data_IF_364383035688
#
_entry.id   IF_364383035688
#
_cell.length_a   1.000
_cell.length_b   1.000
_cell.length_c   1.000
_cell.angle_alpha   90.00
_cell.angle_beta   90.00
_cell.angle_gamma   90.00
#
_symmetry.space_group_name_H-M   'P 1'
#
loop_
_entity.id
_entity.type
_entity.pdbx_description
1 polymer ?
#
# COMPACT_ATOMS: atom_id res chain seq x y z
N UNK A 1 -7.70 24.71 11.95
CA UNK A 1 -7.72 25.02 10.52
C UNK A 1 -8.81 23.73 9.89
N UNK A 2 -9.95 23.82 8.74
CA UNK A 2 -10.40 23.14 8.57
C UNK A 2 -10.39 22.56 7.49
N UNK A 3 -9.60 21.32 7.34
CA UNK A 3 -9.58 20.92 5.89
C UNK A 3 -10.34 19.61 5.59
N UNK A 4 -11.40 19.67 5.28
CA UNK A 4 -12.58 18.73 5.12
C UNK A 4 -12.77 19.07 3.58
N UNK A 5 -12.27 18.31 2.83
CA UNK A 5 -12.94 18.05 1.57
C UNK A 5 -12.19 16.62 0.54
N UNK A 6 -12.68 15.76 0.31
CA UNK A 6 -11.84 14.30 -0.10
C UNK A 6 -12.84 13.36 -0.84
N UNK A 7 -13.09 14.45 -2.31
CA UNK A 7 -13.36 13.39 -3.60
C UNK A 7 -12.39 12.98 -4.21
N UNK A 8 -11.66 11.54 -4.09
CA UNK A 8 -10.62 10.70 -4.57
C UNK A 8 -11.59 9.29 -5.33
N UNK A 9 -11.61 10.18 -6.51
CA UNK A 9 -11.51 9.18 -7.65
C UNK A 9 -10.66 10.02 -8.76
N UNK A 10 -9.42 9.30 -8.56
CA UNK A 10 -8.33 9.47 -9.71
C UNK A 10 -8.49 8.51 -10.77
N UNK A 11 -9.25 9.03 -11.88
CA UNK A 11 -9.26 8.42 -13.66
C UNK A 11 -8.19 8.38 -13.95
N UNK A 12 -7.23 7.29 -13.78
CA UNK A 12 -6.22 6.75 -14.61
C UNK A 12 -6.39 6.44 -15.74
N UNK A 13 -5.60 7.09 -17.17
CA UNK A 13 -5.61 6.79 -18.36
C UNK A 13 -4.93 5.45 -18.03
N UNK A 14 -5.74 4.30 -18.92
CA UNK A 14 -5.64 3.08 -19.05
C UNK A 14 -4.40 2.76 -19.25
N UNK A 15 -3.40 3.28 -20.35
CA UNK A 15 -2.38 2.76 -21.33
C UNK A 15 -0.99 3.48 -20.05
N UNK A 16 -1.30 4.87 -19.34
CA UNK A 16 -0.77 5.23 -18.86
C UNK A 16 -0.42 5.45 -17.29
N UNK A 17 -1.32 4.70 -16.69
CA UNK A 17 -1.27 4.51 -15.12
C UNK A 17 0.41 4.37 -14.14
N UNK A 18 1.17 3.25 -14.87
CA UNK A 18 1.78 3.63 -13.95
C UNK A 18 3.10 4.95 -13.92
N UNK A 19 2.97 5.50 -15.02
CA UNK A 19 3.61 6.47 -15.71
C UNK A 19 3.09 8.29 -14.84
N UNK A 20 1.64 7.93 -14.23
CA UNK A 20 0.77 8.94 -13.58
C UNK A 20 1.23 8.62 -12.37
N UNK A 21 1.22 7.44 -11.85
CA UNK A 21 1.74 6.44 -10.24
C UNK A 21 2.92 7.30 -9.79
N UNK A 22 4.24 6.57 -10.94
CA UNK A 22 5.52 7.15 -10.29
C UNK A 22 5.43 8.69 -10.60
N UNK A 23 5.17 9.97 -11.31
CA UNK A 23 5.15 11.19 -11.05
C UNK A 23 4.34 11.73 -9.41
N UNK A 24 3.12 11.05 -9.24
CA UNK A 24 2.75 11.33 -7.97
C UNK A 24 3.81 10.95 -6.75
N UNK A 25 4.11 9.56 -7.18
CA UNK A 25 4.89 9.26 -5.85
C UNK A 25 6.43 9.90 -5.70
N UNK A 26 7.13 10.23 -7.01
CA UNK A 26 8.39 10.53 -7.14
C UNK A 26 9.40 9.98 -7.47
N UNK A 27 9.09 8.63 -7.08
CA UNK A 27 9.98 7.46 -7.15
C UNK A 27 9.57 6.52 -7.54
N UNK A 28 10.59 5.28 -8.17
CA UNK A 28 10.04 3.90 -8.16
C UNK A 28 9.83 3.07 -7.22
N UNK A 29 10.14 3.43 -6.23
CA UNK A 29 10.90 2.31 -4.80
C UNK A 29 9.34 2.30 -4.21
N UNK A 30 8.27 3.37 -3.98
CA UNK A 30 6.85 3.12 -3.69
C UNK A 30 6.04 1.90 -4.22
N UNK A 31 6.20 2.16 -5.96
CA UNK A 31 5.67 1.04 -6.95
C UNK A 31 6.10 -0.43 -6.73
N UNK A 32 7.69 -0.21 -6.70
CA UNK A 32 8.13 -1.76 -6.50
C UNK A 32 7.66 -2.72 -5.50
N UNK A 33 7.15 -1.46 -4.08
CA UNK A 33 7.17 -2.34 -2.93
C UNK A 33 5.15 -2.39 -2.83
N UNK A 34 4.25 -1.88 -3.31
CA UNK A 34 3.09 -2.26 -3.39
C UNK A 34 2.77 -3.21 -4.72
N UNK A 35 4.11 -3.41 -5.72
CA UNK A 35 4.06 -4.54 -6.17
C UNK A 35 4.21 -5.79 -5.69
N UNK A 36 5.39 -6.06 -4.58
CA UNK A 36 5.71 -6.62 -3.88
C UNK A 36 4.61 -7.19 -2.85
N UNK A 37 4.04 -6.30 -2.37
CA UNK A 37 2.68 -6.34 -1.79
C UNK A 37 1.58 -7.21 -2.70
N UNK A 38 1.38 -6.75 -3.45
CA UNK A 38 0.71 -7.54 -4.26
C UNK A 38 0.78 -9.15 -5.03
N UNK A 39 1.99 -8.83 -4.92
CA UNK A 39 2.49 -10.44 -5.92
C UNK A 39 2.81 -11.57 -4.05
N UNK A 40 2.78 -10.81 -3.03
CA UNK A 40 2.21 -11.84 -1.58
C UNK A 40 0.83 -11.72 -1.38
N UNK A 41 0.21 -10.88 -1.69
CA UNK A 41 -1.30 -10.83 -1.28
C UNK A 41 -1.11 -9.70 -0.93
N UNK A 42 -2.97 -8.81 -0.50
CA UNK A 42 -2.78 -7.69 -1.01
C UNK A 42 -3.43 -7.22 0.84
N UNK A 43 -3.14 -8.28 1.53
CA UNK A 43 -3.82 -8.19 2.52
C UNK A 43 -2.92 -8.47 3.93
N UNK A 44 -1.89 -9.13 3.18
CA UNK A 44 -0.59 -10.36 4.06
C UNK A 44 0.09 -9.37 4.67
N UNK A 45 1.22 -10.04 5.93
CA UNK A 45 2.07 -8.98 6.29
C UNK A 45 3.55 -9.13 5.25
N UNK A 46 3.74 -8.09 5.18
CA UNK A 46 4.68 -7.77 4.67
C UNK A 46 6.26 -7.09 5.37
N UNK A 47 7.43 -8.23 5.98
CA UNK A 47 7.83 -8.26 6.28
C UNK A 47 9.34 -7.39 5.81
N UNK A 48 9.97 -6.37 6.75
CA UNK A 48 10.65 -5.38 6.28
C UNK A 48 11.92 -6.03 5.75
N UNK A 49 12.37 -7.16 6.41
CA UNK A 49 13.60 -7.62 5.86
C UNK A 49 13.29 -8.22 4.83
N UNK A 50 11.75 -8.89 3.85
CA UNK A 50 11.86 -9.77 2.83
C UNK A 50 11.48 -8.64 1.82
N UNK A 51 11.41 -7.20 2.01
CA UNK A 51 11.81 -5.93 0.69
C UNK A 51 12.85 -5.93 0.92
N UNK A 52 13.23 -5.96 2.34
CA UNK A 52 15.43 -5.14 1.75
C UNK A 52 16.30 -6.40 1.10
N UNK A 53 15.53 -8.09 1.10
CA UNK A 53 16.13 -9.11 0.58
C UNK A 53 15.47 -9.47 -0.96
N UNK A 54 14.56 -8.37 -1.48
CA UNK A 54 14.05 -8.94 -2.80
C UNK A 54 13.82 -7.78 -3.50
N UNK A 55 14.34 -6.49 -2.97
CA UNK A 55 13.77 -5.40 -3.54
C UNK A 55 15.63 -4.93 -4.14
N UNK A 56 15.74 -4.44 -5.29
CA UNK A 56 17.64 -4.02 -5.82
C UNK A 56 17.93 -2.74 -5.54
N UNK A 57 17.33 -2.16 -4.32
CA UNK A 57 17.82 -1.11 -3.41
C UNK A 57 18.64 -1.01 -2.35
N UNK A 58 19.11 -0.07 -1.95
CA UNK A 58 20.09 -0.31 -0.36
C UNK A 58 19.07 0.25 0.34
N UNK A 59 19.32 -0.71 2.05
CA UNK A 59 18.50 -1.15 3.19
C UNK A 59 18.13 0.77 3.37
N UNK A 60 18.78 1.64 3.32
CA UNK A 60 18.58 2.82 3.80
C UNK A 60 17.67 3.67 2.99
N UNK A 61 17.47 3.45 1.52
CA UNK A 61 16.36 3.96 0.57
C UNK A 61 14.87 3.12 1.18
N UNK A 62 15.03 1.59 1.01
CA UNK A 62 13.89 0.85 1.14
C UNK A 62 13.14 1.53 2.93
N UNK A 63 13.78 1.54 3.94
CA UNK A 63 13.54 1.44 4.79
C UNK A 63 12.96 3.37 5.09
N UNK A 64 13.95 4.09 4.46
CA UNK A 64 13.10 5.27 4.05
C UNK A 64 11.74 5.66 3.68
N UNK A 65 11.75 4.65 2.49
CA UNK A 65 10.43 4.95 1.69
C UNK A 65 9.45 4.12 2.86
N UNK A 66 9.56 3.40 3.47
CA UNK A 66 8.81 2.65 4.02
C UNK A 66 8.22 3.62 5.07
N UNK A 67 8.92 3.89 5.81
CA UNK A 67 8.77 5.05 6.62
C UNK A 67 7.63 6.16 5.95
N UNK A 68 7.90 6.76 5.23
CA UNK A 68 7.13 7.88 4.55
C UNK A 68 6.01 7.58 3.91
N UNK A 69 5.90 6.28 3.58
CA UNK A 69 4.59 5.37 2.67
C UNK A 69 3.62 5.30 4.29
N UNK A 70 4.27 4.66 5.60
CA UNK A 70 3.66 5.08 6.94
C UNK A 70 2.76 6.07 7.22
N UNK A 71 4.03 7.04 7.17
CA UNK A 71 3.28 9.02 7.21
C UNK A 71 2.10 9.17 6.45
N UNK A 72 2.28 9.03 5.24
CA UNK A 72 1.51 9.08 4.78
C UNK A 72 -0.34 8.20 4.35
N UNK A 73 0.08 7.43 5.73
CA UNK A 73 -0.99 6.41 5.85
C UNK A 73 -1.59 5.49 4.88
N UNK A 74 -0.40 5.27 3.70
CA UNK A 74 0.03 4.41 2.26
C UNK A 74 -0.22 2.90 3.25
N UNK A 75 1.04 2.80 4.01
CA UNK A 75 1.05 1.27 5.41
C UNK A 75 0.65 1.79 6.57
N UNK A 76 0.44 0.27 7.14
CA UNK A 76 0.63 -0.06 8.61
C UNK A 76 2.03 -0.53 9.05
N UNK A 77 2.25 0.32 9.79
CA UNK A 77 3.59 -0.51 10.44
C UNK A 77 3.12 -1.06 11.96
N UNK A 78 3.73 -2.21 11.89
CA UNK A 78 3.91 -3.33 13.29
C UNK A 78 4.75 -4.14 13.74
N UNK A 79 5.10 -4.52 14.90
CA UNK A 79 5.87 -5.49 14.91
C UNK A 79 5.35 -6.69 15.98
N UNK A 80 6.30 -7.70 15.73
CA UNK A 80 5.97 -8.73 15.95
C UNK A 80 7.01 -10.16 16.74
N UNK A 81 6.78 -11.02 17.63
CA UNK A 81 7.62 -11.35 18.08
C UNK A 81 7.45 -12.73 17.60
N UNK A 82 9.00 -12.96 17.30
CA UNK A 82 8.95 -14.49 16.05
C UNK A 82 10.31 -15.04 16.86
N UNK A 83 9.69 -16.24 17.77
CA UNK A 83 11.10 -17.15 17.71
C UNK A 83 11.72 -18.02 16.61
N UNK A 84 13.12 -17.34 17.10
CA UNK A 84 13.49 -18.63 15.49
C UNK A 84 15.31 -18.82 16.64
N UNK A 85 15.09 -19.52 16.32
CA UNK A 85 16.47 -20.29 17.08
C UNK A 85 16.92 -20.48 18.32
N UNK A 86 15.65 -20.37 19.49
CA UNK A 86 15.68 -20.05 20.81
C UNK A 86 15.63 -19.19 21.53
N UNK A 87 15.45 -18.02 20.15
CA UNK A 87 15.58 -16.69 20.34
C UNK A 87 14.57 -15.95 20.06
N UNK A 88 13.70 -14.72 20.94
CA UNK A 88 12.78 -13.87 20.80
C UNK A 88 13.41 -12.97 20.01
N UNK A 89 13.16 -12.65 18.62
CA UNK A 89 13.16 -11.72 17.79
C UNK A 89 11.78 -10.70 17.28
N UNK A 90 12.14 -9.57 17.87
CA UNK A 90 11.14 -8.43 17.29
C UNK A 90 11.46 -8.14 15.22
N UNK A 91 10.30 -8.66 14.53
CA UNK A 91 10.15 -8.67 13.22
C UNK A 91 9.03 -7.57 13.00
N UNK A 92 9.76 -6.79 12.26
CA UNK A 92 8.72 -5.41 11.63
C UNK A 92 8.27 -5.95 10.49
N UNK A 93 6.84 -5.70 10.29
CA UNK A 93 6.44 -5.48 9.02
C UNK A 93 5.19 -4.42 8.96
N UNK A 94 5.07 -4.88 7.77
CA UNK A 94 3.56 -3.99 7.12
C UNK A 94 2.80 -4.48 6.66
N UNK A 95 1.53 -3.63 7.05
CA UNK A 95 0.22 -4.24 5.93
C UNK A 95 -0.25 -3.08 5.29
N UNK A 96 -1.02 -3.21 3.93
CA UNK A 96 -1.70 -1.95 3.49
C UNK A 96 -2.44 -1.75 3.69
N UNK A 97 -3.00 -0.37 4.36
CA UNK A 97 -4.09 0.16 4.56
C UNK A 97 -5.11 0.33 3.58
N UNK A 98 -6.52 0.52 3.94
CA UNK A 98 -7.47 0.77 2.74
C UNK A 98 -7.05 1.75 1.42
N UNK A 99 -5.70 2.89 1.86
CA UNK A 99 -5.52 3.59 0.68
C UNK A 99 -4.35 2.82 -0.02
N UNK A 100 -3.74 1.97 0.72
CA UNK A 100 -2.86 1.25 -0.10
C UNK A 100 -2.94 0.73 -0.77
N UNK A 101 -4.22 -0.49 -0.21
CA UNK A 101 -5.22 -1.39 -1.42
C UNK A 101 -5.26 -0.64 -2.67
N UNK A 102 -6.16 0.78 -2.48
CA UNK A 102 -6.53 1.42 -3.50
C UNK A 102 -5.19 1.65 -4.58
N UNK A 103 -4.39 2.25 -4.33
CA UNK A 103 -3.09 2.57 -4.80
C UNK A 103 -2.68 0.94 -5.49
N UNK A 104 -2.40 -0.99 -4.73
CA UNK A 104 -2.01 -1.22 -5.32
C UNK A 104 -3.13 -1.98 -6.49
N UNK A 105 -4.47 -1.77 -6.10
CA UNK A 105 -5.44 -2.09 -7.18
C UNK A 105 -5.01 -1.14 -8.63
N UNK A 106 -5.16 0.30 -8.55
CA UNK A 106 -4.45 0.98 -9.62
C UNK A 106 -3.03 0.36 -10.29
N UNK A 107 -2.07 -0.11 -9.91
CA UNK A 107 -1.35 -0.65 -10.29
C UNK A 107 -1.11 -2.11 -10.58
N UNK A 108 -2.16 -2.81 -10.54
CA UNK A 108 -2.43 -4.57 -10.08
C UNK A 108 -2.63 -4.36 -12.06
N UNK A 109 -2.06 -5.58 -12.70
CA UNK A 109 -2.19 -6.38 -13.80
C UNK A 109 -3.42 -7.06 -13.75
N UNK A 110 -4.58 -6.77 -14.38
CA UNK A 110 -5.90 -7.33 -14.63
C UNK A 110 -6.17 -8.83 -14.40
N UNK A 111 -5.11 -9.84 -13.30
CA UNK A 111 -5.38 -11.53 -13.19
C UNK A 111 -4.37 -11.30 -12.08
N UNK A 112 -3.70 -9.97 -11.00
CA UNK A 112 -2.31 -9.86 -10.58
C UNK A 112 -3.73 -9.96 -8.69
N UNK A 113 -4.70 -9.75 -8.53
CA UNK A 113 -5.50 -9.80 -8.32
C UNK A 113 -6.98 -10.60 -8.25
N UNK A 114 -7.64 -11.56 -7.51
CA UNK A 114 -8.76 -12.07 -6.93
C UNK A 114 -10.18 -11.27 -7.33
N UNK A 115 -11.05 -11.63 -8.21
CA UNK A 115 -12.07 -11.08 -7.96
C UNK A 115 -12.99 -10.91 -6.85
N UNK A 116 -12.61 -11.14 -5.75
CA UNK A 116 -13.21 -11.16 -4.81
C UNK A 116 -12.77 -10.09 -3.85
N UNK A 117 -10.88 -10.00 -3.88
CA UNK A 117 -9.89 -9.05 -3.48
C UNK A 117 -10.35 -7.99 -3.81
N UNK A 118 -10.71 -7.78 -5.09
CA UNK A 118 -10.81 -6.32 -6.16
C UNK A 118 -12.30 -5.80 -5.30
N UNK A 119 -13.20 -6.49 -5.63
CA UNK A 119 -14.45 -6.41 -5.35
C UNK A 119 -14.61 -5.82 -3.49
N UNK A 120 -13.60 -6.06 -2.81
CA UNK A 120 -13.34 -5.91 -1.51
C UNK A 120 -12.70 -4.42 -1.30
N UNK A 121 -11.79 -4.29 -2.40
CA UNK A 121 -11.08 -2.49 -2.43
C UNK A 121 -12.37 -1.95 -2.63
N UNK A 122 -12.88 -2.07 -3.63
CA UNK A 122 -13.57 -0.94 -4.35
C UNK A 122 -14.77 -0.92 -3.09
N UNK A 123 -15.23 -1.85 -2.32
CA UNK A 123 -16.36 -1.72 -1.34
C UNK A 123 -16.14 -1.33 -0.64
N UNK A 124 -14.33 -1.19 0.38
CA UNK A 124 -13.55 -0.16 0.66
C UNK A 124 -13.79 1.37 0.13
N UNK A 125 -13.36 1.50 -0.74
CA UNK A 125 -13.44 2.52 -1.11
C UNK A 125 -14.86 3.31 -1.18
N UNK A 126 -15.90 3.06 -1.75
CA UNK A 126 -17.02 3.24 -1.84
C UNK A 126 -17.70 3.93 -0.53
N UNK A 127 -17.37 2.80 0.41
CA UNK A 127 -17.91 3.02 1.78
C UNK A 127 -17.24 4.04 2.24
N UNK A 128 -16.05 4.16 2.34
CA UNK A 128 -15.36 5.65 2.79
C UNK A 128 -16.16 6.75 1.82
N UNK A 129 -16.20 6.64 0.70
CA UNK A 129 -16.54 7.67 0.18
C UNK A 129 -17.94 8.08 0.40
N UNK A 130 -18.75 7.12 0.70
CA UNK A 130 -20.18 7.18 1.45
C UNK A 130 -20.27 7.90 2.71
N UNK A 131 -19.30 7.54 3.39
CA UNK A 131 -19.65 7.78 4.86
C UNK A 131 -18.96 9.58 4.94
N UNK A 132 -18.08 10.01 3.65
CA UNK A 132 -17.38 11.47 3.74
C UNK A 132 -18.73 12.08 2.93
N UNK A 133 -19.33 11.74 2.01
CA UNK A 133 -20.41 12.36 1.47
C UNK A 133 -21.46 12.64 2.56
N UNK A 134 -21.95 11.64 3.42
CA UNK A 134 -23.00 11.69 4.45
C UNK A 134 -22.25 12.41 5.57
N UNK A 135 -20.87 13.49 5.76
CA UNK A 135 -20.32 14.04 6.32
C UNK A 135 -20.94 15.86 6.05
N UNK A 136 -20.62 15.84 4.79
CA UNK A 136 -21.11 16.91 3.89
C UNK A 136 -22.71 17.13 4.08
N UNK A 137 -23.20 16.51 4.21
CA UNK A 137 -24.83 17.00 3.76
C UNK A 137 -25.53 16.90 4.80
#
# INVERSE_FOLDING_TARGET
>A
MSETLYPYIVFLPAKRKQKVLRAIFGSKVPIDILKFSIDQGISEKIYQKNLIESLSYSNKTVISHLKTMTDLGILKENMEKIESDSRIVWMKYYVLSDLGKWFALLLARENALSRDEKAEIVRSVFRSYVKWVKELS
#
